data_IF_549475395439
#
_entry.id   IF_549475395439
#
_cell.length_a   1.000
_cell.length_b   1.000
_cell.length_c   1.000
_cell.angle_alpha   90.00
_cell.angle_beta   90.00
_cell.angle_gamma   90.00
#
_symmetry.space_group_name_H-M   'P 1'
#
loop_
_entity.id
_entity.type
_entity.pdbx_description
1 polymer ?
#
# COMPACT_ATOMS: atom_id res chain seq x y z
N UNK A 1 -32.02 2.63 23.17
CA UNK A 1 -30.70 3.59 22.67
C UNK A 1 -29.08 2.59 22.39
N UNK A 2 -28.69 1.32 23.49
CA UNK A 2 -27.94 0.65 22.99
C UNK A 2 -28.33 -0.22 21.87
N UNK A 3 -29.40 -0.74 21.48
CA UNK A 3 -29.81 -1.30 19.96
C UNK A 3 -29.67 -0.58 18.84
N UNK A 4 -29.91 1.00 18.39
CA UNK A 4 -29.82 1.82 17.85
C UNK A 4 -28.36 2.10 17.58
N UNK A 5 -27.56 1.82 18.25
CA UNK A 5 -25.97 2.13 18.36
C UNK A 5 -25.38 0.77 17.62
N UNK A 6 -25.60 -0.46 17.81
CA UNK A 6 -25.31 -1.64 17.20
C UNK A 6 -25.65 -2.04 16.18
N UNK A 7 -27.01 -1.10 15.75
CA UNK A 7 -27.09 -1.38 14.50
C UNK A 7 -26.33 -0.32 13.40
N UNK A 8 -26.21 1.14 13.50
CA UNK A 8 -25.40 1.86 13.28
C UNK A 8 -23.95 1.11 12.79
N UNK A 9 -23.50 -0.02 14.23
CA UNK A 9 -22.27 -0.21 13.99
C UNK A 9 -21.78 -1.51 12.99
N UNK A 10 -23.40 -2.19 12.87
CA UNK A 10 -23.37 -3.25 12.21
C UNK A 10 -23.35 -3.18 10.72
N UNK A 11 -24.33 -1.40 10.63
CA UNK A 11 -24.67 -1.18 9.55
C UNK A 11 -22.91 -0.85 9.06
N UNK A 12 -22.43 0.13 9.63
CA UNK A 12 -20.94 0.80 9.32
C UNK A 12 -20.39 -0.09 8.82
N UNK A 13 -20.28 -1.64 9.44
CA UNK A 13 -19.34 -2.76 9.34
C UNK A 13 -19.73 -3.13 8.10
N UNK A 14 -20.56 -3.63 7.19
CA UNK A 14 -21.55 -4.28 6.36
C UNK A 14 -21.01 -2.82 5.36
N UNK A 15 -21.18 -2.01 5.50
CA UNK A 15 -20.80 -0.72 4.34
C UNK A 15 -19.10 -0.75 4.36
N UNK A 16 -18.25 -1.21 5.06
CA UNK A 16 -17.01 -0.95 4.62
C UNK A 16 -16.40 -2.26 4.02
N UNK A 17 -17.22 -3.58 4.18
CA UNK A 17 -16.76 -4.67 3.29
C UNK A 17 -17.07 -4.93 2.41
N UNK A 18 -18.45 -4.14 1.87
CA UNK A 18 -18.90 -3.96 0.70
C UNK A 18 -18.19 -3.23 0.18
N UNK A 19 -17.05 -2.37 0.46
CA UNK A 19 -15.95 -1.57 -0.38
C UNK A 19 -14.79 -1.58 -0.20
N UNK A 20 -14.64 -3.24 -0.22
CA UNK A 20 -13.67 -3.71 -0.54
C UNK A 20 -13.47 -4.34 -1.79
N UNK A 21 -13.80 -3.41 -2.96
CA UNK A 21 -13.38 -3.70 -4.07
C UNK A 21 -12.03 -3.75 -4.85
N UNK A 22 -11.22 -4.80 -5.28
CA UNK A 22 -10.38 -4.92 -5.71
C UNK A 22 -10.06 -3.78 -6.26
N UNK A 23 -9.74 -2.34 -6.74
CA UNK A 23 -9.51 -1.51 -7.04
C UNK A 23 -7.83 -1.59 -7.82
N UNK A 24 -8.81 -2.20 -9.20
CA UNK A 24 -7.85 -2.00 -10.88
C UNK A 24 -6.29 -0.78 -10.75
N UNK A 25 -4.94 -1.14 -10.38
CA UNK A 25 -4.35 -0.23 -11.05
C UNK A 25 -4.42 -0.17 -12.22
N UNK A 26 -5.37 1.25 -12.39
CA UNK A 26 -5.50 2.16 -13.59
C UNK A 26 -3.79 2.68 -14.42
N UNK A 27 -4.25 2.37 -15.80
CA UNK A 27 -2.21 3.32 -16.30
C UNK A 27 -2.40 4.66 -15.58
N UNK A 28 -3.24 5.39 -15.76
CA UNK A 28 -3.32 6.78 -15.15
C UNK A 28 -2.58 6.95 -13.62
N UNK A 29 -3.01 6.00 -13.23
CA UNK A 29 -1.91 5.55 -11.50
C UNK A 29 -0.58 5.07 -11.79
N UNK A 30 -0.79 4.24 -12.74
CA UNK A 30 1.00 3.96 -12.62
C UNK A 30 1.87 4.96 -13.07
N UNK A 31 1.19 5.72 -14.05
CA UNK A 31 2.11 7.35 -15.07
C UNK A 31 2.25 7.96 -13.52
N UNK A 32 1.29 8.45 -12.60
CA UNK A 32 1.42 9.20 -11.47
C UNK A 32 2.49 8.80 -10.35
N UNK A 33 2.47 7.03 -10.08
CA UNK A 33 3.40 6.59 -9.51
C UNK A 33 4.73 6.98 -9.66
N UNK A 34 5.06 6.28 -11.08
CA UNK A 34 6.33 6.43 -11.96
C UNK A 34 6.64 7.84 -11.49
N UNK A 35 5.94 9.20 -11.81
CA UNK A 35 6.29 10.35 -11.79
C UNK A 35 7.24 10.26 -10.19
N UNK A 36 6.06 10.44 -9.42
CA UNK A 36 6.40 10.16 -7.97
C UNK A 36 7.82 9.64 -7.71
N UNK A 37 8.01 8.33 -7.89
CA UNK A 37 9.42 7.75 -7.98
C UNK A 37 10.22 8.38 -8.13
N UNK A 38 10.38 8.74 -10.27
CA UNK A 38 11.65 9.31 -10.05
C UNK A 38 12.01 10.40 -9.36
N UNK A 39 10.78 11.66 -8.64
CA UNK A 39 10.95 12.73 -8.13
C UNK A 39 11.37 12.09 -7.09
N UNK A 40 11.07 11.26 -5.97
CA UNK A 40 11.19 11.38 -4.60
C UNK A 40 11.86 10.28 -3.88
N UNK A 41 12.07 9.04 -5.15
CA UNK A 41 12.27 7.57 -4.38
C UNK A 41 13.74 7.01 -4.83
N UNK A 42 13.66 7.38 -6.41
CA UNK A 42 14.94 7.11 -7.13
C UNK A 42 16.88 7.73 -6.67
N UNK A 43 16.46 8.63 -5.53
CA UNK A 43 17.69 9.38 -5.18
C UNK A 43 17.81 8.57 -4.36
N UNK A 44 17.52 7.12 -3.69
CA UNK A 44 17.45 6.08 -2.59
C UNK A 44 17.50 5.06 -3.12
N UNK A 45 16.46 4.40 -4.03
CA UNK A 45 16.31 3.19 -4.28
C UNK A 45 16.62 2.98 -6.05
N UNK A 46 17.46 3.90 -6.57
CA UNK A 46 17.79 3.85 -7.89
C UNK A 46 17.05 4.14 -8.84
N UNK A 47 17.04 4.46 -10.20
CA UNK A 47 16.14 4.91 -11.55
C UNK A 47 15.47 3.97 -11.90
N UNK A 48 15.55 2.77 -11.57
CA UNK A 48 14.90 1.27 -12.11
C UNK A 48 14.71 0.38 -10.98
N UNK A 49 14.29 1.17 -9.88
CA UNK A 49 13.70 -0.03 -9.19
C UNK A 49 14.66 -0.89 -8.21
N UNK A 50 15.87 -0.57 -8.81
CA UNK A 50 17.17 -1.16 -8.11
C UNK A 50 17.05 -1.86 -6.61
N UNK A 51 16.24 -0.92 -5.69
CA UNK A 51 16.68 -1.29 -3.93
C UNK A 51 17.49 -1.75 -3.57
N UNK A 52 17.51 -2.45 -2.34
CA UNK A 52 19.35 -2.92 -1.77
C UNK A 52 19.19 -4.25 -2.98
N UNK A 53 20.63 -4.55 -3.00
CA UNK A 53 21.12 -6.08 -3.71
C UNK A 53 21.09 -6.56 -2.28
N UNK A 54 20.77 -7.92 -2.58
CA UNK A 54 20.34 -8.83 -1.98
C UNK A 54 18.85 -8.81 -0.98
N UNK A 55 18.48 -7.99 -1.15
CA UNK A 55 17.27 -7.62 0.40
C UNK A 55 16.29 -8.58 0.78
N UNK A 56 16.06 -9.88 0.04
CA UNK A 56 15.24 -11.20 0.47
C UNK A 56 16.67 -11.65 1.38
N UNK A 57 17.87 -11.52 1.72
CA UNK A 57 18.82 -12.12 2.50
C UNK A 57 18.60 -11.77 3.93
N UNK A 58 18.59 -11.68 4.92
CA UNK A 58 19.56 -11.45 6.08
C UNK A 58 20.95 -10.79 5.74
N UNK A 59 21.10 -9.61 6.14
CA UNK A 59 22.25 -9.02 6.80
C UNK A 59 23.21 -9.57 7.80
N UNK A 60 24.24 -9.12 7.87
CA UNK A 60 25.15 -9.60 9.25
C UNK A 60 24.48 -9.85 10.66
N UNK A 61 23.47 -9.18 10.89
CA UNK A 61 22.65 -8.92 12.25
C UNK A 61 21.48 -9.57 12.14
N UNK A 62 21.34 -10.27 10.96
CA UNK A 62 20.33 -11.06 10.71
C UNK A 62 19.03 -10.71 10.14
N UNK A 63 18.83 -9.52 10.20
CA UNK A 63 17.54 -8.69 9.98
C UNK A 63 17.21 -8.78 8.21
N UNK A 64 16.45 -8.84 7.40
CA UNK A 64 16.06 -8.29 6.48
C UNK A 64 15.81 -6.32 5.99
N UNK A 65 16.46 -5.82 5.23
CA UNK A 65 16.68 -4.49 4.88
C UNK A 65 15.35 -3.71 4.93
#
# INVERSE_FOLDING_TARGET
MVLAAAAVLVAAGLAWRANEESSEVTSAQLARGAAVYAEACASCHGANLEGQPEWRSPGPDGRLP
#
